data_IF_729041880667
#
_entry.id   IF_729041880667
#
_cell.length_a   1.000
_cell.length_b   1.000
_cell.length_c   1.000
_cell.angle_alpha   90.00
_cell.angle_beta   90.00
_cell.angle_gamma   90.00
#
_symmetry.space_group_name_H-M   'P 1'
#
loop_
_entity.id
_entity.type
_entity.pdbx_description
1 polymer ?
#
# COMPACT_ATOMS: atom_id res chain seq x y z
N UNK A 1 -40.71 -15.52 -15.92
CA UNK A 1 -40.02 -14.38 -16.43
C UNK A 1 -38.73 -14.16 -15.47
N UNK A 2 -37.81 -14.79 -16.14
CA UNK A 2 -36.30 -15.20 -15.76
C UNK A 2 -35.55 -14.01 -15.81
N UNK A 3 -35.71 -13.23 -14.48
CA UNK A 3 -34.84 -12.23 -14.41
C UNK A 3 -33.08 -12.35 -14.04
N UNK A 4 -31.93 -12.42 -14.96
CA UNK A 4 -30.50 -12.55 -15.13
C UNK A 4 -30.09 -12.35 -14.06
N UNK A 5 -29.27 -13.14 -13.24
CA UNK A 5 -28.31 -12.15 -12.57
C UNK A 5 -27.03 -12.14 -13.13
N UNK A 6 -26.40 -11.21 -13.07
CA UNK A 6 -25.03 -10.71 -13.79
C UNK A 6 -23.67 -10.73 -12.95
N UNK A 7 -23.25 -12.29 -12.85
CA UNK A 7 -22.09 -12.80 -12.12
C UNK A 7 -21.11 -12.37 -13.57
N UNK A 8 -20.21 -10.94 -12.69
CA UNK A 8 -19.24 -10.87 -13.28
C UNK A 8 -17.87 -11.15 -13.53
N UNK A 9 -17.47 -12.46 -13.74
CA UNK A 9 -16.58 -13.26 -13.77
C UNK A 9 -15.63 -12.67 -14.68
N UNK A 10 -14.60 -12.14 -14.35
CA UNK A 10 -13.18 -11.90 -15.21
C UNK A 10 -12.18 -12.77 -15.01
N UNK A 11 -12.15 -13.94 -15.95
CA UNK A 11 -11.23 -14.41 -16.19
C UNK A 11 -10.15 -13.75 -17.24
N UNK A 12 -9.23 -12.92 -16.41
CA UNK A 12 -8.27 -12.82 -17.22
C UNK A 12 -7.44 -13.89 -17.49
N UNK A 13 -7.11 -14.12 -19.28
CA UNK A 13 -6.36 -14.82 -19.97
C UNK A 13 -5.13 -13.73 -20.14
N UNK A 14 -3.81 -14.08 -19.04
CA UNK A 14 -2.59 -13.57 -19.15
C UNK A 14 -2.12 -14.32 -20.23
N UNK A 15 -2.02 -13.48 -22.05
CA UNK A 15 -1.35 -14.06 -23.10
C UNK A 15 -0.08 -13.43 -22.35
N UNK A 16 1.00 -13.57 -22.27
CA UNK A 16 2.78 -13.66 -21.70
C UNK A 16 2.74 -12.88 -23.50
N UNK A 17 2.61 -12.42 -23.70
CA UNK A 17 3.47 -11.19 -25.17
C UNK A 17 4.89 -11.02 -24.33
N UNK A 18 6.07 -11.25 -24.81
CA UNK A 18 7.25 -10.87 -24.18
C UNK A 18 6.91 -9.26 -24.86
N UNK A 19 6.78 -8.47 -24.93
CA UNK A 19 7.03 -6.92 -25.50
C UNK A 19 8.28 -6.67 -25.27
N UNK A 20 9.14 -6.03 -25.93
CA UNK A 20 10.04 -5.06 -25.62
C UNK A 20 9.10 -3.57 -24.34
N UNK A 21 10.10 -3.68 -23.90
CA UNK A 21 9.78 -2.53 -23.16
C UNK A 21 9.86 -1.33 -23.65
N UNK A 22 8.41 -0.60 -23.37
CA UNK A 22 7.73 0.72 -23.96
C UNK A 22 9.15 1.88 -24.52
N UNK A 23 9.37 2.45 -25.09
CA UNK A 23 10.31 3.31 -25.09
C UNK A 23 9.43 4.52 -24.24
N UNK A 24 10.53 5.22 -23.01
CA UNK A 24 9.95 6.48 -22.36
C UNK A 24 8.73 7.39 -23.18
N UNK A 25 9.29 8.30 -24.31
CA UNK A 25 8.82 8.89 -25.24
C UNK A 25 7.47 8.57 -26.05
N UNK A 26 7.14 6.89 -26.20
CA UNK A 26 6.09 6.69 -26.27
C UNK A 26 5.02 6.56 -25.59
N UNK A 27 5.49 6.93 -23.85
CA UNK A 27 4.44 6.75 -22.74
C UNK A 27 3.33 8.21 -23.06
N UNK A 28 2.03 8.03 -23.29
CA UNK A 28 1.58 8.92 -23.35
C UNK A 28 -0.26 8.75 -22.47
N UNK A 29 -0.22 9.24 -21.83
CA UNK A 29 -2.05 9.60 -21.40
C UNK A 29 -2.69 11.18 -21.22
N UNK A 30 -3.88 10.43 -21.84
CA UNK A 30 -4.79 11.79 -21.98
C UNK A 30 -5.42 12.41 -20.73
N UNK A 31 -5.78 11.36 -19.67
CA UNK A 31 -5.98 11.95 -18.62
C UNK A 31 -5.14 13.02 -17.93
N UNK A 32 -4.02 12.82 -18.37
CA UNK A 32 -3.56 14.03 -17.50
C UNK A 32 -3.99 15.16 -18.18
N UNK A 33 -3.84 15.76 -19.48
CA UNK A 33 -4.36 16.82 -20.04
C UNK A 33 -4.84 17.54 -19.30
N UNK A 34 -4.53 19.02 -19.53
CA UNK A 34 -5.27 20.33 -18.56
C UNK A 34 -6.51 20.25 -18.23
N UNK A 35 -6.65 20.10 -19.91
CA UNK A 35 -8.87 20.00 -19.58
C UNK A 35 -9.40 19.05 -19.49
N UNK A 36 -8.52 17.86 -18.81
CA UNK A 36 -9.59 16.55 -18.96
C UNK A 36 -8.75 16.54 -17.49
N UNK A 37 -8.19 17.68 -16.61
CA UNK A 37 -8.04 16.98 -15.33
C UNK A 37 -8.97 18.48 -14.63
N UNK A 38 -8.93 19.65 -15.62
CA UNK A 38 -10.36 20.22 -15.22
C UNK A 38 -11.35 20.05 -14.81
N UNK A 39 -12.51 18.70 -16.24
CA UNK A 39 -13.08 18.29 -16.05
C UNK A 39 -13.37 17.51 -14.94
N UNK A 40 -12.29 16.58 -14.93
CA UNK A 40 -12.57 15.50 -13.74
C UNK A 40 -12.54 16.22 -12.66
N UNK A 41 -12.31 17.37 -12.22
CA UNK A 41 -12.25 18.04 -11.07
C UNK A 41 -13.48 18.75 -10.44
N UNK A 42 -14.08 19.20 -11.65
CA UNK A 42 -15.41 19.45 -11.35
C UNK A 42 -16.31 18.09 -11.64
N UNK A 43 -16.05 17.15 -12.24
CA UNK A 43 -17.02 16.39 -12.02
C UNK A 43 -16.88 15.78 -10.66
N UNK A 44 -16.00 15.38 -10.10
CA UNK A 44 -15.62 15.01 -9.03
C UNK A 44 -16.68 16.01 -7.95
N UNK A 45 -16.18 17.34 -7.80
CA UNK A 45 -17.32 18.29 -6.93
C UNK A 45 -18.81 18.46 -7.21
N UNK A 46 -18.90 18.62 -8.54
CA UNK A 46 -20.51 18.72 -9.16
C UNK A 46 -21.76 17.13 -8.61
N UNK A 47 -21.01 16.13 -9.57
CA UNK A 47 -21.62 14.59 -9.83
C UNK A 47 -21.12 13.92 -8.54
N UNK A 48 -20.19 13.70 -8.75
CA UNK A 48 -19.49 12.22 -7.49
C UNK A 48 -20.21 12.71 -5.95
N UNK A 49 -19.73 13.52 -5.99
CA UNK A 49 -19.83 14.31 -4.08
C UNK A 49 -21.30 14.82 -4.14
N UNK A 50 -20.87 15.62 -4.93
CA UNK A 50 -21.98 16.95 -4.74
C UNK A 50 -23.19 16.30 -5.54
N UNK A 51 -24.00 16.23 -5.96
CA UNK A 51 -25.22 15.46 -6.21
C UNK A 51 -25.42 14.02 -5.24
N UNK A 52 -24.29 13.27 -5.20
CA UNK A 52 -24.76 12.17 -4.08
C UNK A 52 -25.16 12.28 -3.17
N UNK A 53 -24.75 13.50 -2.26
CA UNK A 53 -24.85 13.81 -1.14
C UNK A 53 -25.78 14.87 -1.01
N UNK A 54 -26.26 15.08 -2.04
CA UNK A 54 -27.91 16.15 -1.84
C UNK A 54 -29.11 15.11 -2.39
N UNK A 55 -29.04 14.00 -2.81
CA UNK A 55 -30.09 12.71 -2.73
C UNK A 55 -30.15 12.65 -1.76
N UNK A 56 -31.45 11.76 -1.87
CA UNK A 56 -31.93 10.90 -0.62
C UNK A 56 -30.83 9.97 -0.45
N UNK A 57 -30.71 9.46 0.85
CA UNK A 57 -30.18 8.10 1.09
C UNK A 57 -30.82 6.99 1.47
N UNK A 58 -31.10 5.85 0.23
CA UNK A 58 -32.17 5.19 0.11
C UNK A 58 -31.54 3.79 -0.37
N UNK A 59 -32.65 3.00 -0.44
CA UNK A 59 -31.84 1.81 -1.51
C UNK A 59 -31.54 1.97 -3.00
N UNK A 60 -31.76 2.98 -3.42
CA UNK A 60 -31.40 2.84 -5.19
C UNK A 60 -30.11 3.94 -5.13
N UNK A 61 -29.95 4.68 -4.06
CA UNK A 61 -28.74 6.18 -4.14
C UNK A 61 -27.69 5.79 -3.17
N UNK A 62 -27.90 4.53 -2.14
CA UNK A 62 -26.93 4.53 -1.52
C UNK A 62 -25.54 4.49 -1.91
N UNK A 63 -25.35 3.61 -3.10
CA UNK A 63 -23.96 3.31 -3.86
C UNK A 63 -23.39 4.09 -4.24
N UNK A 64 -24.37 5.81 -4.19
CA UNK A 64 -23.76 6.91 -4.61
C UNK A 64 -22.85 7.21 -3.76
N UNK A 65 -23.27 7.41 -2.43
CA UNK A 65 -22.99 7.75 -1.31
C UNK A 65 -21.43 6.66 -1.03
N UNK A 66 -21.45 5.51 -1.25
CA UNK A 66 -20.21 4.45 -1.35
C UNK A 66 -19.18 5.46 -2.21
N UNK A 67 -19.66 5.44 -3.42
CA UNK A 67 -18.42 6.02 -4.78
C UNK A 67 -17.97 7.38 -4.24
N UNK A 68 -19.04 8.09 -3.79
CA UNK A 68 -18.74 9.47 -3.16
C UNK A 68 -16.99 9.41 -1.94
N UNK A 69 -17.21 8.97 -1.29
CA UNK A 69 -16.77 8.27 -0.08
C UNK A 69 -15.18 8.21 -0.57
N UNK A 70 -15.07 6.96 -1.88
CA UNK A 70 -13.92 6.96 -2.23
C UNK A 70 -13.75 7.72 -3.19
N UNK A 71 -14.01 8.82 -3.69
CA UNK A 71 -13.71 9.70 -4.37
C UNK A 71 -13.26 10.43 -3.25
N UNK A 72 -13.76 11.02 -2.28
CA UNK A 72 -13.24 11.85 -0.88
C UNK A 72 -12.35 11.70 -0.61
N UNK A 73 -11.93 10.18 -0.37
CA UNK A 73 -10.65 9.88 0.32
C UNK A 73 -9.20 9.51 -0.75
N UNK A 74 -9.92 9.29 -2.01
CA UNK A 74 -8.38 9.61 -2.96
C UNK A 74 -8.02 10.74 -3.18
N UNK A 75 -9.10 11.50 -3.65
CA UNK A 75 -8.63 13.30 -4.11
C UNK A 75 -8.56 14.39 -2.69
N UNK A 76 -8.69 13.94 -1.08
CA UNK A 76 -8.83 14.56 -0.52
C UNK A 76 -9.62 15.51 -0.48
N UNK A 77 -10.98 15.55 -0.82
CA UNK A 77 -12.23 16.59 -1.00
C UNK A 77 -13.05 16.83 0.29
N UNK A 78 -12.18 17.81 0.76
CA UNK A 78 -12.98 18.56 1.59
C UNK A 78 -13.49 19.93 1.61
N UNK A 79 -14.89 19.40 1.67
CA UNK A 79 -15.70 21.00 2.02
C UNK A 79 -17.16 20.82 2.38
N UNK A 80 -17.64 21.71 2.85
CA UNK A 80 -19.35 21.92 3.48
C UNK A 80 -20.32 20.33 2.88
N UNK A 81 -20.18 20.33 1.62
CA UNK A 81 -20.90 19.12 1.43
C UNK A 81 -20.85 18.27 1.51
N UNK A 82 -19.05 17.78 1.48
CA UNK A 82 -18.69 16.68 1.87
C UNK A 82 -19.04 16.17 3.42
N UNK A 83 -18.92 17.20 4.10
CA UNK A 83 -18.88 17.04 5.43
C UNK A 83 -20.56 17.17 6.30
N UNK A 84 -21.41 17.17 5.42
CA UNK A 84 -22.80 17.13 5.99
C UNK A 84 -23.37 15.76 5.00
N UNK A 85 -22.77 15.48 4.01
CA UNK A 85 -23.51 14.00 3.37
C UNK A 85 -22.24 12.96 4.22
N UNK A 86 -21.23 12.83 5.24
CA UNK A 86 -20.65 12.40 5.94
C UNK A 86 -21.46 12.23 7.28
N UNK A 87 -21.94 13.51 7.72
CA UNK A 87 -22.77 13.28 9.07
C UNK A 87 -24.52 12.17 8.45
N UNK A 88 -24.54 12.81 7.54
CA UNK A 88 -25.88 12.09 7.34
C UNK A 88 -25.81 10.39 7.56
N UNK A 89 -24.56 9.78 6.99
CA UNK A 89 -24.39 8.00 6.74
C UNK A 89 -23.87 8.17 8.11
N UNK A 90 -23.63 9.08 9.38
CA UNK A 90 -23.44 8.40 10.61
C UNK A 90 -25.09 8.36 11.26
N UNK A 91 -25.88 9.55 10.73
CA UNK A 91 -27.25 9.13 11.27
C UNK A 91 -27.83 7.86 10.80
N UNK A 92 -27.54 7.45 9.98
CA UNK A 92 -28.79 6.49 9.39
C UNK A 92 -27.22 5.12 9.23
N UNK A 93 -26.55 5.07 9.90
CA UNK A 93 -25.03 4.07 9.93
C UNK A 93 -25.96 2.88 10.36
N UNK A 94 -26.98 2.26 10.95
CA UNK A 94 -27.68 0.96 11.55
C UNK A 94 -27.91 0.53 9.69
N UNK A 95 -28.84 1.31 9.33
CA UNK A 95 -29.42 0.69 7.97
C UNK A 95 -28.27 0.90 6.59
N UNK A 96 -26.95 1.41 6.94
CA UNK A 96 -26.50 1.52 5.64
C UNK A 96 -25.72 0.04 5.26
N UNK A 97 -26.05 -0.13 4.21
CA UNK A 97 -24.65 -1.52 3.64
C UNK A 97 -23.48 -1.51 4.31
N UNK A 98 -22.93 -3.05 3.96
CA UNK A 98 -21.28 -3.22 4.35
C UNK A 98 -20.30 -2.08 4.04
N UNK A 99 -20.35 -2.45 2.91
CA UNK A 99 -19.68 -1.65 1.64
C UNK A 99 -19.37 0.48 1.92
N UNK A 100 -20.62 0.66 2.43
CA UNK A 100 -21.40 2.45 2.62
C UNK A 100 -20.42 2.21 3.68
N UNK A 101 -20.55 1.77 4.80
CA UNK A 101 -19.87 1.59 6.27
C UNK A 101 -18.58 1.97 5.91
N UNK A 102 -17.91 0.84 5.47
CA UNK A 102 -16.43 0.80 5.29
C UNK A 102 -15.92 2.34 4.31
N UNK A 103 -16.94 2.10 3.62
CA UNK A 103 -15.82 3.62 2.60
C UNK A 103 -16.42 4.76 3.56
N UNK A 104 -17.51 4.94 4.33
CA UNK A 104 -17.07 6.28 5.51
C UNK A 104 -16.27 6.21 6.21
N UNK A 105 -16.03 5.09 6.70
CA UNK A 105 -15.31 5.10 7.90
C UNK A 105 -13.78 5.08 7.60
N UNK A 106 -13.03 4.36 6.44
CA UNK A 106 -11.99 4.76 5.17
C UNK A 106 -11.80 6.33 5.37
N UNK A 107 -12.73 7.00 4.71
CA UNK A 107 -13.19 8.48 4.20
C UNK A 107 -13.02 9.21 6.05
N UNK A 108 -13.30 9.38 6.90
CA UNK A 108 -13.70 9.58 8.09
C UNK A 108 -12.39 9.85 8.26
N UNK A 109 -11.67 8.25 8.59
CA UNK A 109 -9.79 8.27 9.22
C UNK A 109 -9.19 9.34 8.13
N UNK A 110 -9.22 9.18 6.83
CA UNK A 110 -8.39 9.54 5.94
C UNK A 110 -8.60 11.40 5.84
N UNK A 111 -9.67 12.04 5.56
CA UNK A 111 -9.80 12.81 5.70
C UNK A 111 -10.34 14.36 7.07
N UNK A 112 -11.35 13.30 7.58
CA UNK A 112 -11.21 13.82 8.81
C UNK A 112 -11.06 13.51 10.54
N UNK A 113 -9.70 13.35 10.35
CA UNK A 113 -9.30 12.46 11.83
C UNK A 113 -9.10 12.79 13.28
N UNK A 114 -9.70 14.30 13.34
CA UNK A 114 -10.77 14.92 14.51
C UNK A 114 -11.65 15.31 15.07
N UNK A 115 -12.43 14.91 13.65
CA UNK A 115 -14.06 15.81 13.68
C UNK A 115 -14.97 14.87 14.20
N UNK A 116 -14.60 13.45 14.13
CA UNK A 116 -15.69 12.12 13.69
C UNK A 116 -16.05 11.64 15.46
N UNK A 117 -14.89 11.88 16.32
CA UNK A 117 -14.19 10.72 17.44
C UNK A 117 -15.48 10.75 18.56
N UNK A 118 -16.49 11.51 18.31
CA UNK A 118 -17.97 10.98 19.08
C UNK A 118 -18.64 9.95 18.67
N UNK A 119 -18.94 10.26 17.28
CA UNK A 119 -19.28 9.38 16.73
C UNK A 119 -19.34 7.57 16.88
N UNK A 120 -17.46 8.15 16.44
CA UNK A 120 -16.73 6.69 16.27
C UNK A 120 -16.44 6.16 17.56
N UNK A 121 -17.47 6.27 19.17
CA UNK A 121 -16.69 6.04 20.72
C UNK A 121 -18.62 5.26 20.66
N UNK A 122 -19.27 5.88 20.37
CA UNK A 122 -20.58 5.19 19.94
C UNK A 122 -20.84 4.68 19.05
N UNK A 123 -20.44 4.25 17.91
CA UNK A 123 -19.88 2.99 17.22
C UNK A 123 -19.43 1.87 17.64
N UNK A 124 -18.30 2.10 18.08
CA UNK A 124 -17.10 1.37 18.90
C UNK A 124 -17.94 0.33 20.12
N UNK A 125 -18.77 1.22 20.83
CA UNK A 125 -19.83 0.57 21.76
C UNK A 125 -20.55 -0.65 20.93
N UNK A 126 -21.16 -0.48 19.87
CA UNK A 126 -22.29 -1.66 19.61
C UNK A 126 -21.51 -2.60 18.02
N UNK A 127 -20.63 -2.08 17.35
CA UNK A 127 -20.39 -2.32 16.09
C UNK A 127 -19.96 -4.17 16.13
N UNK A 128 -20.66 -4.75 15.80
CA UNK A 128 -20.04 -6.48 15.84
C UNK A 128 -19.87 -6.92 14.51
N UNK A 129 -19.38 -5.93 13.46
CA UNK A 129 -18.41 -6.68 12.01
C UNK A 129 -17.07 -6.23 13.02
N UNK A 130 -16.03 -7.66 12.75
CA UNK A 130 -15.01 -7.11 13.32
C UNK A 130 -14.11 -6.57 12.12
N UNK A 131 -14.33 -6.33 10.94
CA UNK A 131 -13.33 -4.87 10.45
C UNK A 131 -13.97 -3.68 10.46
N UNK A 132 -15.03 -3.54 10.35
CA UNK A 132 -15.66 -2.16 10.34
C UNK A 132 -15.19 -1.99 12.26
N UNK A 133 -15.34 -2.77 12.99
CA UNK A 133 -14.41 -2.21 14.53
C UNK A 133 -13.43 -2.30 14.23
N UNK A 134 -12.53 -2.81 13.81
CA UNK A 134 -10.79 -2.37 13.59
C UNK A 134 -10.93 -1.06 13.08
N UNK A 135 -11.37 -0.54 12.22
CA UNK A 135 -11.08 0.67 11.14
C UNK A 135 -11.27 1.92 11.97
N UNK A 136 -12.93 1.75 12.72
CA UNK A 136 -13.20 2.27 14.10
C UNK A 136 -12.30 2.55 15.33
N UNK A 137 -11.29 1.45 15.94
CA UNK A 137 -10.53 1.26 16.53
C UNK A 137 -9.53 2.40 16.72
N UNK A 138 -8.95 2.00 15.01
CA UNK A 138 -7.88 2.34 14.52
C UNK A 138 -7.93 4.38 14.70
N UNK A 139 -9.20 4.13 13.88
CA UNK A 139 -9.28 6.16 14.45
C UNK A 139 -9.51 6.35 15.61
N UNK A 140 -9.91 6.06 16.28
CA UNK A 140 -9.60 6.01 18.02
C UNK A 140 -8.99 6.45 18.78
N UNK A 141 -7.79 5.04 18.37
CA UNK A 141 -6.48 5.27 18.72
C UNK A 141 -5.45 6.40 17.80
N UNK A 142 -5.95 7.07 16.33
CA UNK A 142 -5.28 7.73 15.71
C UNK A 142 -5.45 8.95 16.78
N UNK A 143 -6.71 9.44 17.14
CA UNK A 143 -7.07 10.76 18.13
C UNK A 143 -6.58 10.52 19.02
N UNK A 144 -6.26 8.94 19.75
CA UNK A 144 -5.91 9.16 21.50
C UNK A 144 -4.76 8.11 21.65
N UNK A 145 -3.53 8.44 21.38
CA UNK A 145 -2.65 7.24 21.31
C UNK A 145 -2.49 7.11 22.48
N UNK A 146 -2.81 7.57 23.51
CA UNK A 146 -2.43 7.43 25.19
C UNK A 146 -3.03 6.12 25.18
N UNK A 147 -2.54 4.77 26.24
CA UNK A 147 -2.18 3.52 26.84
C UNK A 147 -3.35 3.34 27.11
N UNK A 148 -3.89 3.98 28.00
CA UNK A 148 -5.03 3.89 28.54
C UNK A 148 -6.63 3.95 27.48
N UNK A 149 -6.09 4.81 26.42
CA UNK A 149 -7.36 4.17 25.60
C UNK A 149 -7.21 3.07 24.66
N UNK A 150 -5.87 2.74 24.30
CA UNK A 150 -5.50 1.43 23.69
C UNK A 150 -5.92 0.32 24.10
N UNK A 151 -6.07 0.25 25.92
CA UNK A 151 -6.17 -0.64 26.70
C UNK A 151 -7.92 -0.95 26.51
N UNK A 152 -8.46 0.23 27.01
CA UNK A 152 -10.09 0.41 26.56
C UNK A 152 -10.30 -0.11 25.31
N UNK A 153 -9.72 0.06 24.12
CA UNK A 153 -10.12 -0.74 22.77
C UNK A 153 -10.04 -2.26 23.48
N UNK A 154 -9.00 -2.72 23.73
CA UNK A 154 -8.54 -4.14 24.30
C UNK A 154 -9.59 -4.90 24.72
N UNK A 155 -10.06 -4.02 25.52
CA UNK A 155 -11.19 -4.77 26.88
C UNK A 155 -12.70 -4.79 26.15
N UNK A 156 -13.00 -3.91 24.75
CA UNK A 156 -13.91 -4.22 23.86
C UNK A 156 -14.05 -5.38 23.50
N UNK A 157 -12.66 -5.39 22.68
CA UNK A 157 -12.07 -6.58 21.49
C UNK A 157 -12.91 -7.97 22.56
N UNK A 158 -12.42 -8.10 23.62
CA UNK A 158 -12.38 -9.22 24.61
C UNK A 158 -14.51 -9.39 24.88
N UNK A 159 -14.61 -8.52 25.18
CA UNK A 159 -16.51 -8.33 25.58
C UNK A 159 -17.23 -8.30 24.38
N UNK A 160 -16.71 -7.81 23.14
CA UNK A 160 -17.95 -8.29 22.21
C UNK A 160 -17.20 -9.39 21.44
N UNK A 161 -16.18 -9.98 21.22
CA UNK A 161 -15.84 -10.90 20.34
C UNK A 161 -14.84 -11.99 21.20
N UNK A 162 -15.95 -12.79 21.45
CA UNK A 162 -15.60 -13.93 22.58
C UNK A 162 -14.16 -14.87 22.17
N UNK A 163 -14.34 -15.10 20.51
CA UNK A 163 -13.38 -16.01 19.33
C UNK A 163 -12.81 -14.74 19.23
N UNK A 164 -11.78 -13.91 19.58
CA UNK A 164 -11.05 -12.74 18.83
C UNK A 164 -10.00 -13.11 18.42
N UNK A 165 -9.48 -14.42 19.30
CA UNK A 165 -8.08 -14.88 18.97
C UNK A 165 -8.24 -15.64 18.04
N UNK A 166 -9.28 -16.01 16.95
CA UNK A 166 -9.10 -17.17 16.08
C UNK A 166 -9.58 -16.02 14.72
N UNK A 167 -10.30 -14.92 14.56
CA UNK A 167 -10.24 -13.91 13.92
C UNK A 167 -8.57 -13.39 13.91
N UNK A 168 -8.16 -12.99 12.57
CA UNK A 168 -7.34 -12.48 12.12
C UNK A 168 -7.20 -10.84 12.10
N UNK A 169 -8.08 -10.47 11.95
CA UNK A 169 -8.36 -8.67 11.96
C UNK A 169 -8.03 -8.59 13.54
N UNK A 170 -9.02 -9.01 14.36
CA UNK A 170 -8.59 -8.55 15.48
C UNK A 170 -7.50 -8.82 16.05
N UNK A 171 -6.42 -10.03 15.68
CA UNK A 171 -5.92 -10.37 16.51
C UNK A 171 -4.60 -9.30 15.51
N UNK A 172 -4.45 -8.86 14.30
CA UNK A 172 -3.31 -7.74 14.12
C UNK A 172 -3.70 -6.52 14.45
N UNK A 173 -5.25 -6.18 14.74
CA UNK A 173 -5.35 -4.73 15.73
C UNK A 173 -4.81 -4.78 17.09
N UNK A 174 -5.22 -6.37 17.87
CA UNK A 174 -4.40 -5.79 19.16
C UNK A 174 -3.08 -5.95 19.22
N UNK A 175 -2.19 -6.50 17.94
CA UNK A 175 -0.64 -5.73 18.09
C UNK A 175 -0.40 -4.48 17.58
N UNK A 176 -1.30 -4.27 16.76
CA UNK A 176 -1.28 -3.15 16.34
C UNK A 176 -1.24 -1.65 17.46
N UNK A 177 -2.24 -2.31 18.18
CA UNK A 177 -2.74 -1.55 19.93
C UNK A 177 -1.59 -1.91 20.85
N UNK A 178 -0.79 -2.53 20.56
CA UNK A 178 0.58 -2.68 21.42
C UNK A 178 1.45 -1.42 20.77
N UNK A 179 1.86 -1.96 19.16
CA UNK A 179 3.33 -1.64 18.72
C UNK A 179 2.68 -0.13 18.36
N UNK A 180 1.89 0.79 18.27
CA UNK A 180 1.01 1.87 17.35
C UNK A 180 2.32 3.04 18.05
N UNK A 181 2.58 3.26 19.19
CA UNK A 181 3.42 4.50 19.55
C UNK A 181 5.03 3.50 20.62
N UNK A 182 5.25 2.53 20.21
CA UNK A 182 6.28 1.51 20.43
C UNK A 182 6.96 0.67 19.08
N UNK A 183 7.18 1.76 18.09
CA UNK A 183 7.45 0.80 17.21
C UNK A 183 9.11 0.37 16.79
N UNK A 184 9.60 -0.48 16.54
CA UNK A 184 11.53 -0.94 16.98
C UNK A 184 11.82 -1.18 15.43
N UNK A 185 12.02 0.06 14.95
CA UNK A 185 13.14 -0.20 13.62
C UNK A 185 14.01 -0.94 13.60
N UNK A 186 14.66 -1.78 12.32
CA UNK A 186 15.57 -2.48 12.22
C UNK A 186 16.99 -1.79 12.58
N UNK A 187 17.81 -2.38 13.23
CA UNK A 187 18.99 -1.66 13.48
C UNK A 187 20.06 -1.65 11.58
N UNK A 188 21.23 -0.59 11.77
CA UNK A 188 21.61 -0.71 10.47
C UNK A 188 22.67 -2.04 10.28
N UNK A 189 22.92 -2.61 11.51
CA UNK A 189 23.59 -3.90 11.18
C UNK A 189 22.34 -5.20 10.81
N UNK A 190 21.34 -4.93 11.05
CA UNK A 190 20.23 -5.94 10.27
C UNK A 190 20.18 -5.87 8.91
N UNK A 191 19.79 -4.47 8.83
CA UNK A 191 19.92 -4.08 7.09
C UNK A 191 21.09 -4.67 6.36
N UNK A 192 22.66 -4.19 7.15
CA UNK A 192 23.45 -5.01 6.10
C UNK A 192 23.80 -6.23 6.07
N UNK A 193 22.92 -7.16 7.15
CA UNK A 193 22.63 -8.41 6.80
C UNK A 193 21.69 -8.81 6.38
N UNK A 194 20.67 -8.12 5.97
CA UNK A 194 19.16 -8.41 4.81
C UNK A 194 20.28 -8.57 3.75
N UNK A 195 21.48 -7.20 2.96
CA UNK A 195 21.89 -6.70 2.08
C UNK A 195 22.94 -8.28 1.77
N UNK A 196 23.79 -8.95 2.72
CA UNK A 196 24.78 -9.95 2.86
C UNK A 196 23.73 -11.66 2.07
N UNK A 197 22.76 -11.26 3.14
CA UNK A 197 21.81 -12.47 2.85
C UNK A 197 21.45 -12.61 1.78
N UNK A 198 21.03 -11.92 0.84
CA UNK A 198 20.46 -11.64 -0.73
C UNK A 198 21.93 -12.29 -1.64
N UNK A 199 23.04 -12.34 -1.48
CA UNK A 199 23.83 -12.36 -2.12
C UNK A 199 24.41 -14.37 -2.05
N UNK A 200 23.47 -14.90 -1.08
CA UNK A 200 23.94 -16.23 -0.88
C UNK A 200 21.99 -16.69 -1.19
N UNK A 201 21.48 -16.11 -1.42
CA UNK A 201 19.93 -16.54 -2.18
C UNK A 201 20.29 -16.10 -3.44
N UNK A 202 21.28 -15.41 -4.08
CA UNK A 202 21.20 -15.39 -5.15
C UNK A 202 19.94 -15.19 -6.14
N UNK A 203 19.06 -14.26 -5.12
CA UNK A 203 18.19 -13.67 -6.22
C UNK A 203 17.90 -11.87 -6.48
N UNK A 204 17.60 -11.27 -7.38
CA UNK A 204 17.26 -10.01 -7.60
C UNK A 204 16.43 -9.21 -6.27
N UNK A 205 17.02 -8.14 -6.50
CA UNK A 205 15.98 -7.52 -5.05
C UNK A 205 15.60 -6.13 -4.88
N UNK A 206 14.52 -5.78 -4.75
CA UNK A 206 14.49 -4.32 -4.85
C UNK A 206 14.24 -4.04 -3.11
N UNK A 207 14.85 -3.07 -2.22
CA UNK A 207 14.56 -2.78 -1.41
C UNK A 207 13.56 -1.16 -1.21
N UNK A 208 12.31 -1.49 -0.76
CA UNK A 208 11.59 0.20 -0.57
C UNK A 208 12.10 0.34 0.73
N UNK A 209 12.67 1.08 0.96
CA UNK A 209 13.16 1.62 2.68
C UNK A 209 12.17 3.04 3.08
N UNK A 210 11.46 2.60 3.87
CA UNK A 210 9.88 3.81 3.92
C UNK A 210 10.18 4.03 5.81
N UNK A 211 10.09 5.13 5.94
CA UNK A 211 9.21 5.45 7.27
C UNK A 211 8.01 4.63 7.64
N UNK A 212 8.10 4.63 9.28
CA UNK A 212 7.11 4.03 10.01
C UNK A 212 5.32 4.57 9.96
N UNK A 213 5.75 6.32 9.91
CA UNK A 213 4.97 7.42 9.12
C UNK A 213 4.72 7.23 8.43
N UNK A 214 3.92 6.50 7.60
CA UNK A 214 3.75 6.64 6.51
C UNK A 214 3.39 7.67 5.42
N UNK A 215 3.34 9.05 6.21
CA UNK A 215 2.94 10.47 5.89
C UNK A 215 4.40 10.85 4.44
N UNK A 216 5.53 10.26 5.05
CA UNK A 216 6.56 10.47 4.44
C UNK A 216 6.93 9.71 3.14
N UNK A 217 7.65 10.58 2.13
CA UNK A 217 8.31 9.47 1.15
C UNK A 217 9.51 8.52 1.57
N UNK A 218 10.15 7.20 1.26
CA UNK A 218 10.41 6.46 1.01
C UNK A 218 11.21 6.28 -0.17
N UNK A 219 12.25 5.69 -0.73
CA UNK A 219 12.97 5.59 -1.41
C UNK A 219 13.19 4.02 -1.40
N UNK A 220 13.17 3.50 -3.29
CA UNK A 220 13.61 2.24 -3.40
C UNK A 220 14.99 1.82 -4.23
N UNK A 221 15.99 0.97 -3.75
CA UNK A 221 17.10 0.87 -4.52
C UNK A 221 17.45 -1.05 -4.61
N UNK A 222 18.03 -1.11 -5.79
CA UNK A 222 17.43 -2.54 -6.30
C UNK A 222 19.36 -3.00 -6.12
N UNK A 223 19.23 -4.61 -5.41
CA UNK A 223 20.65 -5.52 -5.43
C UNK A 223 20.56 -6.25 -6.20
N UNK A 224 21.34 -6.85 -7.20
CA UNK A 224 21.65 -7.88 -7.88
C UNK A 224 21.89 -9.08 -7.48
N UNK A 225 20.87 -10.05 -8.51
CA UNK A 225 21.85 -11.51 -8.10
C UNK A 225 23.15 -11.74 -7.43
N UNK A 226 23.99 -11.03 -8.21
CA UNK A 226 25.27 -10.90 -7.81
C UNK A 226 25.81 -10.47 -6.48
N UNK A 227 24.78 -9.65 -5.95
CA UNK A 227 25.10 -9.22 -4.35
C UNK A 227 25.35 -7.65 -4.77
N UNK A 228 25.69 -6.84 -5.95
CA UNK A 228 25.84 -5.69 -6.37
C UNK A 228 24.69 -4.55 -6.53
N UNK A 229 25.14 -3.35 -6.58
CA UNK A 229 23.68 -2.49 -6.23
C UNK A 229 23.98 -1.67 -7.69
N UNK A 230 22.41 -1.60 -8.02
CA UNK A 230 22.24 -0.77 -9.26
C UNK A 230 23.06 0.52 -9.20
N UNK A 231 23.74 0.79 -10.66
CA UNK A 231 24.37 2.06 -10.44
C UNK A 231 23.85 3.17 -11.72
N UNK A 232 24.41 4.06 -11.83
CA UNK A 232 24.40 5.11 -13.05
C UNK A 232 25.65 4.52 -13.90
N UNK A 233 25.77 4.78 -15.56
CA UNK A 233 27.21 4.57 -15.74
C UNK A 233 28.56 5.77 -14.90
N UNK A 234 27.91 6.83 -14.33
CA UNK A 234 28.95 7.65 -13.48
C UNK A 234 29.40 7.02 -12.20
N UNK A 235 28.66 5.52 -12.12
CA UNK A 235 29.00 4.74 -10.67
C UNK A 235 28.58 5.49 -9.21
N UNK A 236 27.13 6.33 -9.34
CA UNK A 236 25.90 6.78 -8.74
C UNK A 236 25.12 5.66 -8.35
N UNK A 237 24.64 5.47 -7.20
CA UNK A 237 23.69 4.53 -6.65
C UNK A 237 22.52 4.95 -7.49
N UNK A 238 22.12 3.86 -7.65
CA UNK A 238 20.24 4.35 -8.43
C UNK A 238 19.50 4.05 -7.26
N UNK A 239 18.55 5.37 -7.40
CA UNK A 239 17.25 5.56 -6.26
C UNK A 239 16.41 6.32 -6.56
N UNK A 240 15.10 5.52 -6.63
CA UNK A 240 13.81 6.12 -7.07
C UNK A 240 13.15 6.38 -5.89
N UNK A 241 12.07 7.54 -5.88
CA UNK A 241 11.23 8.00 -4.89
C UNK A 241 9.95 6.80 -4.75
N UNK A 242 9.17 6.35 -3.98
CA UNK A 242 8.24 5.74 -3.56
C UNK A 242 7.40 5.92 -2.58
N UNK A 243 6.25 5.81 -2.73
CA UNK A 243 5.36 5.88 -1.59
C UNK A 243 4.47 4.89 -1.42
N UNK A 244 4.49 4.82 0.26
CA UNK A 244 3.76 3.10 0.75
C UNK A 244 2.76 3.78 1.31
N UNK A 245 2.15 4.73 0.95
CA UNK A 245 0.70 5.35 1.94
C UNK A 245 -0.22 5.25 1.12
N UNK A 246 -1.32 4.69 1.58
CA UNK A 246 -2.48 4.57 1.40
C UNK A 246 -4.00 5.82 1.23
N UNK A 247 -4.53 5.98 0.48
CA UNK A 247 -5.27 7.13 0.51
C UNK A 247 -6.12 7.56 1.59
N UNK A 248 -6.54 6.50 2.60
CA UNK A 248 -6.88 6.68 3.94
C UNK A 248 -5.93 6.88 5.10
N UNK A 249 -4.65 5.85 4.61
CA UNK A 249 -3.40 6.10 5.61
C UNK A 249 -3.89 4.76 6.63
N UNK A 250 -4.77 4.28 6.44
CA UNK A 250 -5.09 3.19 7.34
C UNK A 250 -4.13 2.13 7.64
N UNK A 251 -4.30 1.40 8.53
CA UNK A 251 -2.71 0.40 9.46
C UNK A 251 -2.81 -0.40 8.43
N UNK A 252 -1.72 -1.38 8.10
CA UNK A 252 -1.71 -2.48 6.96
C UNK A 252 -2.47 -3.71 6.61
N UNK A 253 -2.98 -4.10 8.40
CA UNK A 253 -4.12 -5.20 8.24
C UNK A 253 -5.50 -4.57 7.40
N UNK A 254 -5.41 -3.74 7.24
CA UNK A 254 -7.14 -3.14 6.93
C UNK A 254 -6.79 -3.06 5.27
N UNK A 255 -8.00 -3.65 4.77
CA UNK A 255 -8.32 -3.36 3.34
C UNK A 255 -7.66 -1.61 3.01
N UNK A 256 -7.01 -1.60 1.81
CA UNK A 256 -7.14 -0.12 1.46
C UNK A 256 -6.23 0.69 2.00
N UNK A 257 -5.70 -0.14 3.08
CA UNK A 257 -4.27 0.31 3.89
C UNK A 257 -3.18 0.96 3.06
N UNK A 258 -2.10 1.34 4.17
CA UNK A 258 -0.56 1.43 4.23
C UNK A 258 -0.26 0.14 3.48
N UNK A 259 1.17 0.11 2.86
CA UNK A 259 1.45 -1.10 2.52
C UNK A 259 1.82 -1.48 3.30
N UNK A 260 2.07 -3.16 3.68
CA UNK A 260 2.70 -3.70 4.79
C UNK A 260 4.33 -3.56 4.89
N UNK A 261 4.60 -3.68 5.25
CA UNK A 261 6.10 -4.60 5.58
C UNK A 261 6.17 -6.06 5.50
N UNK A 262 7.63 -6.06 5.41
CA UNK A 262 7.81 -7.62 4.82
C UNK A 262 8.14 -7.64 2.95
N UNK A 263 8.22 -8.86 2.59
CA UNK A 263 8.25 -9.55 1.56
C UNK A 263 6.77 -9.56 0.39
N UNK A 264 7.40 -9.08 -0.80
CA UNK A 264 6.68 -9.30 -1.79
C UNK A 264 7.41 -10.39 -2.87
N UNK A 265 6.69 -10.66 -3.74
CA UNK A 265 7.27 -12.06 -4.75
C UNK A 265 6.94 -10.99 -5.73
N UNK A 266 8.03 -10.56 -7.12
CA UNK A 266 8.42 -9.93 -8.17
C UNK A 266 8.00 -11.04 -9.15
N UNK A 267 6.57 -11.41 -10.18
CA UNK A 267 6.12 -12.08 -10.92
C UNK A 267 6.77 -11.61 -12.36
N UNK A 268 6.73 -10.44 -12.60
CA UNK A 268 6.79 -9.74 -13.88
C UNK A 268 6.65 -8.16 -13.83
N UNK A 269 6.62 -7.77 -14.95
CA UNK A 269 6.15 -6.59 -15.21
C UNK A 269 4.88 -6.68 -16.48
N UNK A 270 4.09 -5.33 -16.40
CA UNK A 270 2.53 -5.17 -17.03
C UNK A 270 2.50 -3.57 -17.50
N UNK A 271 1.81 -3.55 -18.52
CA UNK A 271 0.83 -2.09 -17.94
C UNK A 271 -0.75 -1.89 -17.80
N UNK A 272 -1.41 -1.25 -17.06
CA UNK A 272 -2.81 -0.86 -16.53
C UNK A 272 -3.58 -0.12 -17.38
N UNK A 273 -4.69 -0.60 -17.56
CA UNK A 273 -5.59 0.23 -18.45
C UNK A 273 -6.12 0.81 -17.47
N UNK A 274 -6.22 0.62 -15.88
CA UNK A 274 -7.09 2.01 -15.06
C UNK A 274 -5.78 2.77 -15.10
N UNK A 275 -7.22 4.59 -15.60
CA UNK A 275 -6.22 5.90 -15.81
C UNK A 275 -5.71 6.31 -14.59
N UNK A 276 -5.89 5.76 -13.58
CA UNK A 276 -5.42 6.71 -12.20
C UNK A 276 -3.99 6.43 -12.09
N UNK A 277 -3.80 4.63 -12.17
CA UNK A 277 -2.52 4.51 -12.25
C UNK A 277 -1.75 4.90 -13.90
N UNK A 278 -2.15 4.66 -14.86
CA UNK A 278 -1.69 5.18 -15.99
C UNK A 278 -0.77 3.80 -16.79
N UNK A 279 -0.32 4.10 -18.12
CA UNK A 279 0.39 3.45 -19.08
C UNK A 279 1.95 2.90 -18.55
N UNK A 280 2.01 3.64 -17.63
CA UNK A 280 3.57 3.10 -17.21
C UNK A 280 3.65 1.83 -16.91
N UNK A 281 4.84 1.84 -17.04
CA UNK A 281 4.84 -0.31 -16.80
C UNK A 281 4.90 -0.20 -15.26
N UNK A 282 4.83 -1.07 -14.91
CA UNK A 282 4.69 -1.45 -13.22
C UNK A 282 5.26 -2.99 -12.93
N UNK A 283 5.52 -3.03 -12.18
CA UNK A 283 6.31 -4.28 -11.06
C UNK A 283 5.08 -5.33 -10.96
N UNK A 284 4.38 -6.35 -10.91
CA UNK A 284 3.65 -7.70 -10.52
C UNK A 284 4.07 -7.80 -9.58
N UNK A 285 3.89 -7.63 -7.93
CA UNK A 285 3.92 -8.29 -7.04
C UNK A 285 2.81 -9.18 -6.44
N UNK A 286 3.25 -10.47 -5.57
CA UNK A 286 2.07 -11.03 -5.23
C UNK A 286 2.53 -10.82 -3.75
N UNK A 287 1.17 -10.94 -2.62
CA UNK A 287 1.90 -11.67 -1.45
C UNK A 287 1.57 -12.69 -0.88
N UNK A 288 2.06 -12.97 0.24
CA UNK A 288 1.30 -14.88 0.97
C UNK A 288 -0.03 -14.58 0.60
N UNK A 289 -0.21 -15.83 0.32
CA UNK A 289 -1.96 -16.59 0.19
C UNK A 289 -2.47 -15.89 -1.11
N UNK A 290 -1.61 -15.12 -1.85
CA UNK A 290 -2.68 -14.71 -3.16
C UNK A 290 -2.36 -15.48 -4.33
N UNK A 291 -1.12 -16.22 -4.41
CA UNK A 291 -0.89 -17.50 -5.66
C UNK A 291 -0.67 -18.38 -4.75
N UNK A 292 -0.50 -19.88 -5.76
CA UNK A 292 0.38 -20.63 -4.97
C UNK A 292 1.85 -20.54 -4.44
N UNK A 293 2.01 -21.15 -3.61
CA UNK A 293 3.30 -21.08 -2.80
C UNK A 293 4.61 -21.38 -3.99
N UNK A 294 4.77 -22.13 -4.84
CA UNK A 294 5.33 -22.62 -5.92
C UNK A 294 5.32 -21.30 -6.27
N UNK A 295 4.68 -20.12 -6.83
CA UNK A 295 4.65 -19.21 -7.30
C UNK A 295 5.49 -18.27 -6.61
N UNK A 296 4.65 -18.01 -5.62
CA UNK A 296 5.31 -17.02 -4.41
C UNK A 296 7.03 -17.13 -4.15
N UNK A 297 7.46 -18.15 -4.13
CA UNK A 297 8.39 -18.54 -3.85
C UNK A 297 9.16 -18.73 -4.82
N UNK A 298 8.98 -18.65 -6.17
CA UNK A 298 9.64 -18.89 -7.09
C UNK A 298 10.65 -20.15 -7.44
N UNK A 299 9.84 -21.01 -7.00
CA UNK A 299 10.18 -22.49 -6.69
C UNK A 299 9.42 -23.15 -8.19
N UNK A 300 10.12 -24.40 -8.45
CA UNK A 300 10.02 -25.03 -9.72
C UNK A 300 7.79 -25.88 -8.92
N UNK A 301 7.79 -26.57 -10.68
CA UNK A 301 6.64 -27.04 -10.16
C UNK A 301 6.41 -28.17 -9.08
N UNK A 302 7.96 -28.46 -9.21
CA UNK A 302 8.55 -29.93 -8.43
C UNK A 302 8.11 -30.05 -7.30
N UNK A 303 8.12 -28.57 -6.21
CA UNK A 303 7.96 -28.18 -4.88
C UNK A 303 6.26 -28.33 -4.87
N UNK A 304 6.17 -29.37 -4.00
CA UNK A 304 4.95 -30.03 -3.32
C UNK A 304 4.87 -29.05 -1.89
N UNK A 305 3.89 -28.45 -1.71
CA UNK A 305 3.32 -27.73 -0.53
C UNK A 305 2.57 -28.77 0.31
N UNK A 306 2.97 -29.21 1.19
CA UNK A 306 1.08 -29.92 2.10
C UNK A 306 0.52 -28.88 2.91
N UNK A 307 -0.63 -29.34 3.05
CA UNK A 307 -1.14 -28.49 4.54
C UNK A 307 -0.40 -28.54 5.71
N UNK A 308 0.15 -29.15 5.80
CA UNK A 308 0.79 -29.21 7.27
C UNK A 308 2.33 -28.61 7.29
N UNK A 309 2.42 -28.13 5.72
CA UNK A 309 4.12 -27.06 5.92
C UNK A 309 3.59 -26.11 6.76
N UNK A 310 4.80 -25.85 7.55
CA UNK A 310 4.61 -23.82 8.03
C UNK A 310 5.29 -22.69 7.05
N UNK A 311 4.16 -22.54 6.33
CA UNK A 311 4.39 -21.41 5.45
C UNK A 311 5.04 -19.96 6.19
N UNK A 312 4.41 -19.57 6.99
CA UNK A 312 5.21 -18.83 8.39
C UNK A 312 6.86 -18.77 8.38
N UNK A 313 7.16 -19.84 8.62
CA UNK A 313 8.58 -20.22 8.72
C UNK A 313 9.14 -20.59 7.62
N UNK A 314 8.48 -20.74 6.33
CA UNK A 314 9.02 -20.75 4.98
C UNK A 314 8.86 -19.53 4.42
N UNK A 315 8.31 -18.31 4.82
CA UNK A 315 8.00 -17.20 4.61
C UNK A 315 9.49 -16.00 5.61
N UNK A 316 9.73 -17.02 6.93
CA UNK A 316 10.62 -16.02 7.12
C UNK A 316 11.88 -17.04 6.62
N UNK A 317 12.27 -17.74 5.99
CA UNK A 317 13.66 -17.94 5.03
C UNK A 317 13.43 -17.20 4.46
N UNK A 318 13.21 -16.29 3.89
CA UNK A 318 13.55 -14.94 2.63
C UNK A 318 14.09 -14.37 3.49
N UNK A 319 14.17 -14.31 4.81
CA UNK A 319 15.19 -13.04 5.88
C UNK A 319 16.05 -13.46 6.54
N UNK A 320 17.45 -12.80 6.40
CA UNK A 320 18.29 -13.28 7.70
C UNK A 320 17.88 -13.72 9.01
N UNK A 321 18.51 -14.35 9.87
CA UNK A 321 18.03 -14.93 10.94
C UNK A 321 17.88 -13.72 12.35
N UNK A 322 18.80 -12.78 12.18
CA UNK A 322 18.28 -11.62 12.98
C UNK A 322 16.56 -10.79 12.91
N UNK A 323 16.66 -11.07 11.51
CA UNK A 323 15.37 -10.57 11.35
C UNK A 323 14.08 -11.08 11.48
N UNK A 324 14.13 -12.62 11.72
CA UNK A 324 13.05 -13.32 11.81
C UNK A 324 12.10 -13.44 13.15
N UNK A 325 12.82 -12.80 14.01
CA UNK A 325 11.71 -12.42 15.56
C UNK A 325 11.58 -10.92 15.10
N UNK A 326 11.62 -9.92 14.48
CA UNK A 326 11.02 -8.98 14.41
C UNK A 326 9.49 -8.79 13.82
N UNK A 327 8.22 -8.75 14.46
CA UNK A 327 7.08 -8.68 14.40
C UNK A 327 6.59 -7.62 12.97
N UNK A 328 7.26 -6.71 12.78
CA UNK A 328 7.33 -6.03 11.55
C UNK A 328 7.35 -6.67 10.30
N UNK A 329 8.06 -7.61 10.16
CA UNK A 329 8.42 -8.12 9.06
C UNK A 329 7.38 -8.84 8.49
N UNK A 330 6.77 -9.36 9.40
CA UNK A 330 5.00 -10.46 9.56
C UNK A 330 3.93 -9.46 8.63
N UNK A 331 3.86 -8.69 8.31
CA UNK A 331 3.20 -7.54 8.53
C UNK A 331 2.12 -8.32 7.13
N UNK A 332 2.94 -8.18 6.20
CA UNK A 332 2.57 -8.52 4.52
C UNK A 332 2.20 -9.80 4.29
N UNK A 333 2.57 -11.27 5.31
CA UNK A 333 2.07 -12.45 5.51
C UNK A 333 0.60 -12.50 6.12
N UNK A 334 0.63 -11.43 7.16
CA UNK A 334 -0.81 -11.20 7.91
C UNK A 334 -1.69 -11.03 6.60
N UNK A 335 -1.34 -10.07 6.57
CA UNK A 335 -2.29 -8.74 5.70
C UNK A 335 -2.73 -9.98 4.17
N UNK A 336 -1.94 -10.70 3.29
CA UNK A 336 -2.36 -11.96 2.47
C UNK A 336 -3.30 -12.44 3.12
N UNK A 337 -2.80 -13.15 4.16
CA UNK A 337 -4.13 -14.19 5.08
C UNK A 337 -5.04 -13.46 5.46
N UNK A 338 -5.28 -12.46 5.50
CA UNK A 338 -6.50 -11.54 5.58
C UNK A 338 -6.94 -10.93 4.11
N UNK A 339 -6.35 -11.72 2.96
CA UNK A 339 -6.91 -11.25 1.69
C UNK A 339 -7.10 -9.94 1.23
N UNK A 340 -5.69 -8.94 2.05
CA UNK A 340 -5.30 -8.11 0.81
C UNK A 340 -4.59 -8.40 -0.09
N UNK A 341 -4.58 -8.54 -1.63
CA UNK A 341 -4.30 -8.43 -2.73
C UNK A 341 -4.17 -7.51 -3.51
N UNK A 342 -3.26 -7.66 -4.50
CA UNK A 342 -3.62 -6.85 -5.55
C UNK A 342 -2.49 -5.24 -5.07
N UNK A 343 -1.63 -5.50 -4.81
CA UNK A 343 -0.45 -4.36 -4.16
C UNK A 343 0.79 -4.50 -5.33
N UNK A 344 1.04 -3.94 -6.00
CA UNK A 344 1.63 -3.30 -7.36
C UNK A 344 2.62 -2.30 -7.27
N UNK A 345 3.83 -2.32 -7.53
CA UNK A 345 4.56 -0.88 -7.49
C UNK A 345 4.56 -0.40 -8.91
N UNK A 346 3.65 1.02 -8.49
CA UNK A 346 3.16 1.37 -9.94
C UNK A 346 3.54 2.74 -9.69
N UNK A 347 3.41 3.87 -11.17
CA UNK A 347 2.94 5.19 -11.23
C UNK A 347 2.18 5.87 -11.38
N UNK A 348 1.70 7.11 -11.37
CA UNK A 348 0.34 7.37 -11.09
C UNK A 348 -0.23 8.66 -12.20
N UNK A 349 -1.00 8.58 -13.03
CA UNK A 349 -1.76 9.70 -13.74
C UNK A 349 -2.20 10.95 -12.71
N UNK A 350 -2.79 10.58 -11.74
CA UNK A 350 -3.28 11.41 -10.84
C UNK A 350 -2.18 12.64 -10.62
N UNK A 351 -3.30 13.89 -10.42
CA UNK A 351 -3.13 15.14 -9.99
C UNK A 351 -2.21 15.31 -8.76
N UNK A 352 -0.42 15.62 -8.72
CA UNK A 352 -0.07 15.53 -7.04
C UNK A 352 -0.38 16.52 -6.47
N UNK A 353 -0.93 18.10 -7.10
CA UNK A 353 -1.50 19.18 -6.83
C UNK A 353 -2.74 19.04 -5.65
N UNK A 354 -3.24 17.71 -5.90
CA UNK A 354 -4.32 17.19 -4.76
C UNK A 354 -3.79 17.15 -3.44
N UNK A 355 -2.31 17.18 -3.11
CA UNK A 355 -1.70 17.07 -2.16
C UNK A 355 -0.96 17.75 -1.89
N UNK A 356 -0.67 18.61 -2.65
CA UNK A 356 0.35 20.02 -2.02
C UNK A 356 0.73 20.72 -0.74
N UNK A 357 -0.46 20.39 0.54
CA UNK A 357 -0.42 20.40 1.41
C UNK A 357 0.05 19.67 2.44
N UNK A 358 0.52 18.39 1.77
CA UNK A 358 0.40 17.50 2.28
C UNK A 358 2.16 16.88 2.77
N UNK A 359 2.65 16.21 4.00
CA UNK A 359 3.98 16.38 3.82
C UNK A 359 5.06 14.99 2.94
N UNK A 360 3.55 14.09 2.07
CA UNK A 360 4.34 13.14 1.23
C UNK A 360 3.97 14.11 -0.23
N UNK A 361 3.74 15.12 -1.05
CA UNK A 361 4.15 15.81 -1.74
C UNK A 361 5.14 15.76 -2.35
N UNK A 362 5.91 15.88 -3.64
CA UNK A 362 5.09 15.59 -4.78
C UNK A 362 4.55 13.90 -4.96
N UNK A 363 4.71 12.91 -4.10
CA UNK A 363 3.99 11.66 -4.28
C UNK A 363 2.24 12.09 -4.17
N UNK A 364 1.81 10.70 -4.82
CA UNK A 364 0.57 10.26 -4.54
C UNK A 364 0.41 9.08 -4.07
N UNK A 365 -0.59 9.41 -2.66
CA UNK A 365 -1.01 8.02 -2.37
C UNK A 365 -1.69 7.34 -2.88
N UNK A 366 -2.21 5.81 -2.23
CA UNK A 366 -3.05 5.06 -3.90
C UNK A 366 -3.95 4.12 -2.82
N UNK A 367 -4.71 3.50 -3.27
CA UNK A 367 -5.24 2.22 -2.42
C UNK A 367 -4.47 1.41 -1.72
N UNK A 368 -3.21 1.51 -1.23
CA UNK A 368 -2.36 0.73 -0.54
C UNK A 368 -1.17 0.02 -1.65
N UNK A 369 -0.77 0.64 -2.90
CA UNK A 369 -0.13 0.13 -3.60
C UNK A 369 1.33 1.28 -3.42
N UNK A 370 2.39 0.78 -3.78
CA UNK A 370 3.74 1.36 -4.18
C UNK A 370 3.64 2.43 -4.99
N UNK A 371 3.59 3.73 -4.83
CA UNK A 371 3.75 4.61 -5.88
C UNK A 371 4.54 5.29 -5.97
N UNK A 372 5.83 4.95 -7.15
CA UNK A 372 6.61 5.76 -7.55
C UNK A 372 5.98 7.33 -7.91
N UNK A 373 7.58 8.20 -7.74
CA UNK A 373 6.66 9.42 -8.31
C UNK A 373 6.69 10.02 -10.25
N UNK A 374 5.75 10.26 -10.56
CA UNK A 374 5.80 10.26 -12.13
C UNK A 374 4.72 12.21 -12.11
N UNK A 375 5.66 12.75 -13.03
CA UNK A 375 5.35 14.31 -13.63
C UNK A 375 4.97 13.99 -14.90
N UNK A 376 3.72 14.78 -15.33
CA UNK A 376 3.49 14.29 -16.97
C UNK A 376 3.33 15.71 -17.60
N UNK A 377 3.61 15.67 -18.52
CA UNK A 377 3.40 17.04 -19.28
C UNK A 377 1.78 17.42 -19.58
N UNK A 378 1.59 18.12 -18.86
CA UNK A 378 -0.12 18.53 -18.88
C UNK A 378 -1.27 19.39 -20.44
N UNK A 379 -0.02 19.84 -21.17
CA UNK A 379 0.00 20.17 -22.47
C UNK A 379 -0.33 19.17 -23.67
N UNK A 380 1.09 18.03 -23.61
CA UNK A 380 0.70 17.10 -24.47
C UNK A 380 0.26 15.78 -24.12
N UNK A 381 0.16 15.09 -22.82
CA UNK A 381 0.12 13.94 -22.39
C UNK A 381 1.39 13.26 -21.65
N UNK A 382 2.39 13.59 -22.23
CA UNK A 382 3.40 12.75 -21.90
C UNK A 382 4.64 12.42 -20.72
N UNK A 383 5.46 11.71 -20.38
CA UNK A 383 5.75 12.30 -19.10
C UNK A 383 7.36 12.31 -19.38
N UNK A 384 7.23 13.38 -18.53
CA UNK A 384 8.85 14.68 -17.76
C UNK A 384 9.22 13.96 -16.49
N UNK A 385 8.75 13.27 -15.68
CA UNK A 385 9.52 12.62 -14.72
C UNK A 385 8.72 11.19 -14.71
N UNK A 386 9.75 9.57 -14.45
CA UNK A 386 9.17 8.73 -14.06
C UNK A 386 10.24 7.82 -13.10
N UNK A 387 9.97 8.12 -11.89
CA UNK A 387 10.51 7.26 -10.89
C UNK A 387 9.94 5.68 -11.12
N UNK A 388 9.34 5.43 -11.83
CA UNK A 388 8.59 4.31 -11.63
C UNK A 388 9.04 3.56 -13.06
N UNK A 389 9.19 4.35 -14.07
CA UNK A 389 9.52 3.68 -15.67
C UNK A 389 11.41 3.16 -15.02
N UNK A 390 11.82 4.52 -14.39
CA UNK A 390 13.37 3.91 -14.32
C UNK A 390 14.02 2.73 -13.75
N UNK A 391 12.78 2.80 -12.18
CA UNK A 391 12.32 1.42 -11.38
C UNK A 391 12.54 0.06 -12.40
N UNK A 392 11.66 -0.28 -13.03
CA UNK A 392 11.23 -0.67 -13.86
C UNK A 392 12.50 -1.44 -14.24
N UNK A 393 12.86 -0.24 -15.56
CA UNK A 393 13.71 -0.34 -16.42
C UNK A 393 15.15 -0.84 -15.87
N UNK A 394 15.26 -0.25 -14.80
CA UNK A 394 16.93 -1.45 -14.02
C UNK A 394 16.76 -2.45 -13.19
N UNK A 395 15.06 -3.03 -12.91
CA UNK A 395 14.89 -4.13 -12.86
C UNK A 395 15.09 -4.93 -13.56
N UNK A 396 14.61 -4.70 -15.30
CA UNK A 396 14.65 -5.45 -16.28
C UNK A 396 15.86 -5.68 -17.15
N UNK A 397 17.14 -4.09 -16.66
CA UNK A 397 18.49 -4.24 -17.38
C UNK A 397 19.18 -5.42 -16.91
N UNK A 398 18.90 -6.65 -15.91
CA UNK A 398 19.86 -7.85 -15.78
C UNK A 398 18.85 -9.05 -16.17
N UNK A 399 19.43 -10.03 -16.04
CA UNK A 399 18.69 -11.42 -16.37
C UNK A 399 17.67 -12.02 -15.55
N UNK A 400 16.35 -11.92 -16.12
CA UNK A 400 15.43 -12.30 -14.93
C UNK A 400 14.51 -11.17 -14.89
N UNK A 401 13.57 -11.38 -14.79
CA UNK A 401 11.96 -10.46 -14.58
C UNK A 401 11.20 -10.98 -13.39
N UNK A 402 11.85 -11.70 -12.33
CA UNK A 402 11.39 -12.10 -11.08
C UNK A 402 12.32 -11.98 -10.12
N UNK A 403 12.02 -11.89 -8.76
CA UNK A 403 12.64 -11.51 -7.74
C UNK A 403 11.85 -11.21 -6.69
N UNK A 404 12.08 -10.68 -5.34
CA UNK A 404 11.22 -10.11 -4.32
C UNK A 404 11.61 -7.86 -4.03
N UNK A 405 10.63 -8.14 -3.74
CA UNK A 405 10.50 -6.39 -2.99
C UNK A 405 10.20 -6.60 -1.76
N UNK A 406 11.42 -6.16 -0.70
CA UNK A 406 11.06 -5.78 0.48
C UNK A 406 11.18 -4.62 0.91
N UNK A 407 9.53 -4.27 1.31
CA UNK A 407 9.55 -3.25 2.07
C UNK A 407 9.51 -3.23 3.54
N UNK A 408 10.46 -2.05 3.86
CA UNK A 408 11.13 -2.06 5.48
C UNK A 408 11.10 -0.68 6.26
N UNK A 409 10.41 0.02 7.18
CA UNK A 409 10.43 0.70 7.83
C UNK A 409 11.42 1.07 8.54
N UNK A 410 12.48 1.81 7.99
CA UNK A 410 13.96 2.26 8.26
C UNK A 410 14.03 2.84 9.89
N UNK A 411 12.70 3.68 10.19
CA UNK A 411 12.92 4.57 11.61
C UNK A 411 11.32 4.99 11.14
N UNK A 412 10.95 6.07 12.17
CA UNK A 412 9.48 6.88 12.64
C UNK A 412 10.15 8.61 12.24
N UNK A 413 11.40 8.61 11.95
CA UNK A 413 11.61 9.97 11.61
C UNK A 413 10.59 11.11 11.20
N UNK A 414 9.65 12.09 10.76
CA UNK A 414 9.09 12.71 10.29
C UNK A 414 9.66 14.11 8.82
N UNK A 415 10.04 12.96 8.43
CA UNK A 415 10.57 13.58 7.04
C UNK A 415 10.96 12.42 6.45
N UNK A 416 10.76 12.91 4.88
CA UNK A 416 11.38 11.80 3.76
C UNK A 416 12.53 10.88 4.16
N UNK A 417 13.07 9.78 3.42
CA UNK A 417 13.73 8.91 3.48
C UNK A 417 14.47 9.69 2.41
N UNK A 418 15.91 9.79 3.02
CA UNK A 418 17.00 11.21 1.77
C UNK A 418 17.74 9.90 1.27
N UNK A 419 18.33 10.40 0.11
CA UNK A 419 19.55 9.53 -0.71
C UNK A 419 20.83 9.52 -0.07
N UNK A 420 20.96 10.54 0.96
CA UNK A 420 22.20 10.69 1.82
C UNK A 420 22.04 9.08 2.63
N UNK A 421 21.07 9.14 3.16
CA UNK A 421 20.47 8.03 4.43
C UNK A 421 21.26 6.47 3.76
N UNK A 422 20.18 6.32 2.61
CA UNK A 422 20.48 5.34 1.62
C UNK A 422 21.92 4.63 1.04
N UNK A 423 22.42 6.05 0.81
CA UNK A 423 23.85 5.63 -0.03
C UNK A 423 25.04 5.79 1.09
N UNK A 424 24.77 5.97 2.06
CA UNK A 424 25.66 5.53 3.28
C UNK A 424 25.70 3.92 3.75
N UNK A 425 24.18 3.71 4.31
CA UNK A 425 24.22 2.50 4.57
C UNK A 425 24.28 1.38 3.24
N UNK A 426 24.50 1.80 1.74
CA UNK A 426 24.78 0.56 0.86
C UNK A 426 26.53 0.47 0.64
N UNK A 427 26.93 1.94 1.25
CA UNK A 427 28.41 2.50 0.72
C UNK A 427 29.23 1.68 2.51
N UNK A 428 28.32 1.71 3.55
CA UNK A 428 28.82 0.62 4.58
C UNK A 428 29.21 -0.74 4.47
N UNK A 429 27.97 -0.98 3.59
CA UNK A 429 27.77 -2.49 3.48
C UNK A 429 29.20 -2.98 2.20
N UNK A 430 29.17 -1.94 1.77
CA UNK A 430 30.41 -2.46 0.05
C UNK A 430 31.36 -2.31 1.20
N UNK A 431 32.11 -1.08 2.09
CA UNK A 431 33.35 -1.42 2.95
C UNK A 431 33.62 -2.46 3.60
N UNK A 432 32.75 -3.35 4.02
CA UNK A 432 32.68 -4.39 5.00
C UNK A 432 32.76 -5.35 4.14
N UNK A 433 32.47 -5.20 3.21
CA UNK A 433 32.40 -6.58 1.83
C UNK A 433 34.21 -6.81 1.67
N UNK A 434 34.75 -5.69 1.15
CA UNK A 434 36.23 -5.56 0.98
C UNK A 434 36.92 -6.09 2.01
N UNK A 435 36.72 -5.68 3.24
CA UNK A 435 37.42 -6.39 4.49
C UNK A 435 37.75 -7.60 4.64
N UNK A 436 36.08 -7.98 4.32
CA UNK A 436 36.53 -9.67 4.73
C UNK A 436 36.80 -10.53 3.46
N UNK A 437 37.33 -9.97 2.44
CA UNK A 437 37.83 -10.63 1.28
C UNK A 437 39.36 -10.03 1.04
N UNK A 438 40.16 -9.97 2.29
CA UNK A 438 41.33 -9.99 2.42
C UNK A 438 41.56 -10.79 3.66
#
# INVERSE_FOLDING_TARGET
MIGRAVLLCLLIFLQYVSEAQPRREDIYSDFVLYKKRQLLLKDLHENVVGKAFLSPLDSNTEYRYEAACRAIVQFMLDNDTTQLGITQLFVQYDSLQYDTKRAMLETVYGVFPEQYIQSIQLLLAKETNPLLFAIAAAYSLRYDSATVNAATIKKRIKEQFPNYATNTVLNELDKYLNTYTHYQPPTNNDLLELFRYQQTVKKKVIYSLQRHSRDYGGLAIIQNADGSFMRTAEGRLLVFEQLARSASGLPYFLPDGNTPQGVYSIQGTAVTYNKLIGPTPNLQLIMPYERKWTTYFHAGDTTVWTPSSDMLWAYLQLLPPALRTNAAVTEAFYAGKLGRNSIIAHGTTIDPEYFKNKPWYPLTPTMGCLCARELWNVSNGRLLLSDQFNLVSAFTSTAGNKGYLYVIDIDDQKKAVSRMEVEKLVKEFELKRVAVGR
#
